data_IF_635572728647
#
_entry.id   IF_635572728647
#
_cell.length_a   1.000
_cell.length_b   1.000
_cell.length_c   1.000
_cell.angle_alpha   90.00
_cell.angle_beta   90.00
_cell.angle_gamma   90.00
#
_symmetry.space_group_name_H-M   'P 1'
#
loop_
_entity.id
_entity.type
_entity.pdbx_description
1 polymer ?
#
# COMPACT_ATOMS: atom_id res chain seq x y z
N UNK A 1 -18.35 14.02 36.97
CA UNK A 1 -18.24 12.93 36.71
C UNK A 1 -17.52 12.22 38.41
N UNK A 2 -17.60 11.00 38.95
CA UNK A 2 -17.48 10.51 39.63
C UNK A 2 -15.94 10.06 39.14
N UNK A 3 -15.19 9.24 40.15
CA UNK A 3 -13.65 8.59 39.57
C UNK A 3 -14.14 7.47 39.10
N UNK A 4 -15.22 6.72 38.88
CA UNK A 4 -15.72 5.30 37.67
C UNK A 4 -15.28 5.92 36.59
N UNK A 5 -16.46 6.79 36.81
CA UNK A 5 -16.57 7.39 35.26
C UNK A 5 -15.23 8.01 34.23
N UNK A 6 -14.44 8.61 35.06
CA UNK A 6 -13.64 9.13 34.89
C UNK A 6 -12.48 8.11 34.56
N UNK A 7 -12.64 7.21 35.34
CA UNK A 7 -11.68 6.08 34.83
C UNK A 7 -11.86 5.33 33.25
N UNK A 8 -13.06 5.21 33.21
CA UNK A 8 -13.98 4.66 32.10
C UNK A 8 -13.50 5.11 30.54
N UNK A 9 -13.72 6.73 30.85
CA UNK A 9 -13.64 7.59 30.17
C UNK A 9 -11.94 7.60 29.46
N UNK A 10 -10.97 7.84 30.75
CA UNK A 10 -9.33 7.61 30.14
C UNK A 10 -9.26 6.12 29.57
N UNK A 11 -10.06 4.89 29.77
CA UNK A 11 -9.80 3.67 29.27
C UNK A 11 -9.68 3.71 27.74
N UNK A 12 -11.27 4.09 27.31
CA UNK A 12 -11.89 4.45 26.12
C UNK A 12 -10.96 5.23 24.98
N UNK A 13 -10.25 6.55 25.46
CA UNK A 13 -9.75 7.32 25.26
C UNK A 13 -7.73 6.17 24.80
N UNK A 14 -7.74 5.51 25.29
CA UNK A 14 -6.31 4.87 25.60
C UNK A 14 -6.65 3.95 24.29
N UNK A 15 -7.94 3.02 24.24
CA UNK A 15 -8.25 2.55 22.93
C UNK A 15 -8.65 2.68 21.35
N UNK A 16 -9.09 4.52 21.77
CA UNK A 16 -9.29 4.83 20.55
C UNK A 16 -7.59 5.53 20.17
N UNK A 17 -6.54 5.89 20.92
CA UNK A 17 -5.13 5.81 20.44
C UNK A 17 -4.58 5.15 19.78
N UNK A 18 -5.13 3.71 20.33
CA UNK A 18 -4.27 2.64 19.72
C UNK A 18 -5.00 2.40 18.57
N UNK A 19 -6.56 2.44 18.13
CA UNK A 19 -6.90 2.20 17.08
C UNK A 19 -6.70 3.10 15.94
N UNK A 20 -6.56 4.63 16.42
CA UNK A 20 -5.36 5.42 15.58
C UNK A 20 -4.64 4.74 15.13
N UNK A 21 -3.67 4.82 16.08
CA UNK A 21 -2.31 4.34 15.83
C UNK A 21 -1.93 3.27 15.18
N UNK A 22 -2.96 2.43 15.03
CA UNK A 22 -2.85 1.33 13.95
C UNK A 22 -3.58 1.24 13.01
N UNK A 23 -4.61 2.10 12.45
CA UNK A 23 -5.08 3.32 11.33
C UNK A 23 -3.98 3.71 10.34
N UNK A 24 -3.64 4.24 11.36
CA UNK A 24 -2.32 5.35 10.62
C UNK A 24 -1.32 4.86 9.64
N UNK A 25 -0.72 3.54 10.66
CA UNK A 25 0.30 2.37 10.28
C UNK A 25 -0.29 1.73 8.81
N UNK A 26 -1.58 1.27 9.01
CA UNK A 26 -2.28 0.31 7.94
C UNK A 26 -2.38 1.11 6.75
N UNK A 27 -2.08 2.55 7.06
CA UNK A 27 -2.88 3.55 5.80
C UNK A 27 -1.39 3.91 5.23
N UNK A 28 -0.42 3.82 6.08
CA UNK A 28 1.17 4.25 5.28
C UNK A 28 1.25 3.08 4.28
N UNK A 29 1.07 1.93 5.18
CA UNK A 29 1.75 0.91 4.39
C UNK A 29 0.82 0.77 3.26
N UNK A 30 -0.53 1.09 3.24
CA UNK A 30 -1.36 0.95 2.32
C UNK A 30 -0.51 2.07 1.03
N UNK A 31 0.20 3.15 1.43
CA UNK A 31 0.79 4.35 0.67
C UNK A 31 1.65 3.58 0.17
N UNK A 32 2.93 2.98 0.91
CA UNK A 32 3.88 2.33 0.00
C UNK A 32 3.83 1.62 -0.98
N UNK A 33 2.91 0.41 -0.44
CA UNK A 33 2.36 -0.36 -1.53
C UNK A 33 2.31 0.31 -2.86
N UNK A 34 1.38 1.36 -2.72
CA UNK A 34 0.90 2.19 -3.79
C UNK A 34 2.12 3.05 -5.07
N UNK A 35 2.49 3.13 -4.47
CA UNK A 35 4.13 3.92 -4.28
C UNK A 35 4.84 2.46 -5.05
N UNK A 36 5.26 1.46 -4.39
CA UNK A 36 5.95 0.44 -5.17
C UNK A 36 5.41 0.18 -6.62
N UNK A 37 4.50 -0.04 -6.47
CA UNK A 37 3.44 -0.56 -7.33
C UNK A 37 3.27 0.45 -9.11
N UNK A 38 3.25 1.89 -8.23
CA UNK A 38 3.27 2.61 -9.46
C UNK A 38 4.87 3.16 -10.31
N UNK A 39 5.65 2.94 -9.16
CA UNK A 39 7.09 2.50 -9.82
C UNK A 39 7.50 1.85 -10.94
N UNK A 40 6.90 0.89 -9.95
CA UNK A 40 6.95 -0.53 -11.17
C UNK A 40 6.19 -0.27 -12.30
N UNK A 41 5.08 0.08 -12.18
CA UNK A 41 4.31 0.20 -13.88
C UNK A 41 5.32 1.35 -14.99
N UNK A 42 5.72 2.15 -14.33
CA UNK A 42 6.62 3.12 -15.08
C UNK A 42 8.21 2.43 -15.36
N UNK A 43 8.45 1.39 -14.46
CA UNK A 43 9.85 0.70 -14.98
C UNK A 43 9.68 -0.18 -16.17
N UNK A 44 8.16 -0.41 -16.44
CA UNK A 44 7.28 -1.82 -17.35
C UNK A 44 7.41 -0.82 -18.54
N UNK A 45 7.20 0.71 -18.45
CA UNK A 45 7.01 1.08 -19.67
C UNK A 45 8.22 1.49 -20.58
N UNK A 46 9.56 2.12 -19.24
CA UNK A 46 10.91 1.77 -20.01
C UNK A 46 11.02 0.71 -20.99
N UNK A 47 11.05 -0.81 -20.26
CA UNK A 47 10.96 -1.88 -20.86
C UNK A 47 10.30 -2.14 -22.27
N UNK A 48 9.63 -1.27 -22.70
CA UNK A 48 8.44 -1.30 -23.69
C UNK A 48 9.88 -1.15 -25.32
N UNK A 49 9.87 -1.48 -25.94
CA UNK A 49 10.50 -1.90 -27.04
C UNK A 49 11.91 -1.61 -26.91
N UNK A 50 12.69 -2.34 -25.42
CA UNK A 50 13.67 -2.47 -25.41
C UNK A 50 14.43 -4.00 -25.67
N UNK A 51 13.53 -4.35 -26.47
CA UNK A 51 14.14 -5.79 -26.92
C UNK A 51 15.48 -5.54 -27.71
N UNK A 52 16.30 -6.69 -27.04
CA UNK A 52 17.59 -6.73 -28.00
C UNK A 52 18.49 -5.02 -27.28
N UNK A 53 18.24 -4.42 -26.57
CA UNK A 53 19.09 -3.67 -26.13
C UNK A 53 19.83 -3.95 -24.83
N UNK A 54 20.76 -3.22 -24.51
CA UNK A 54 20.91 -3.25 -23.27
C UNK A 54 20.69 -2.35 -22.23
N UNK A 55 20.50 -3.04 -21.16
CA UNK A 55 19.75 -2.60 -19.71
C UNK A 55 20.81 -2.77 -18.79
N UNK A 56 20.33 -1.93 -17.54
CA UNK A 56 20.29 -2.46 -16.29
C UNK A 56 19.88 -2.91 -15.39
N UNK A 57 20.52 -4.53 -14.95
CA UNK A 57 19.64 -5.25 -14.30
C UNK A 57 19.82 -4.68 -12.60
N UNK A 58 18.89 -5.00 -11.67
CA UNK A 58 19.57 -4.70 -10.21
C UNK A 58 19.36 -5.93 -9.87
N UNK A 59 20.82 -6.15 -9.18
CA UNK A 59 20.75 -7.53 -8.27
C UNK A 59 19.99 -7.15 -6.53
N UNK A 60 20.02 -5.58 -6.64
CA UNK A 60 19.69 -5.51 -5.21
C UNK A 60 20.73 -4.56 -4.49
N UNK A 61 20.52 -3.45 -3.50
CA UNK A 61 21.44 -2.62 -2.63
C UNK A 61 22.03 -1.77 -3.12
N UNK A 62 21.50 -1.27 -4.33
CA UNK A 62 22.33 -0.33 -5.73
C UNK A 62 23.61 -1.14 -6.58
N UNK A 63 23.12 -2.38 -6.57
CA UNK A 63 24.10 -3.04 -7.61
C UNK A 63 23.57 -3.33 -8.65
N UNK A 64 24.22 -3.44 -9.73
CA UNK A 64 23.49 -3.51 -10.70
C UNK A 64 24.52 -4.63 -11.73
N UNK A 65 24.14 -4.87 -12.71
CA UNK A 65 24.73 -5.71 -13.80
C UNK A 65 23.73 -5.26 -15.10
N UNK A 66 25.00 -4.75 -16.46
CA UNK A 66 24.55 -4.49 -17.74
C UNK A 66 24.22 -6.37 -18.11
N UNK A 67 23.05 -5.87 -18.81
CA UNK A 67 22.43 -6.82 -19.21
C UNK A 67 21.26 -6.97 -20.83
N UNK A 68 20.95 -7.74 -21.46
CA UNK A 68 20.75 -7.26 -22.70
C UNK A 68 19.74 -7.97 -22.62
N UNK A 69 18.28 -7.20 -22.71
CA UNK A 69 17.06 -7.62 -22.70
C UNK A 69 16.60 -8.53 -23.82
N UNK A 70 16.90 -9.73 -24.40
CA UNK A 70 16.30 -11.24 -24.96
C UNK A 70 14.74 -11.39 -25.23
N UNK A 71 13.84 -10.13 -24.84
CA UNK A 71 12.52 -10.79 -24.64
C UNK A 71 11.76 -9.75 -24.08
N UNK A 72 10.73 -9.45 -24.02
CA UNK A 72 9.82 -8.55 -23.02
C UNK A 72 8.70 -9.26 -22.85
N UNK A 73 8.73 -10.64 -22.88
CA UNK A 73 8.13 -11.06 -22.01
C UNK A 73 7.93 -11.46 -20.42
N UNK A 74 7.40 -11.53 -19.66
CA UNK A 74 7.76 -11.24 -18.04
C UNK A 74 6.89 -12.87 -18.17
N UNK A 75 7.93 -12.75 -16.58
CA UNK A 75 7.76 -13.84 -15.59
C UNK A 75 6.94 -13.40 -14.57
N UNK A 76 6.05 -13.46 -13.51
CA UNK A 76 5.03 -12.99 -13.05
C UNK A 76 4.54 -14.48 -11.64
N UNK A 77 4.90 -13.94 -10.56
CA UNK A 77 4.94 -15.00 -9.53
C UNK A 77 3.34 -14.48 -9.26
N UNK A 78 3.02 -15.15 -9.56
CA UNK A 78 1.12 -15.51 -9.07
C UNK A 78 0.22 -15.63 -7.98
N UNK A 79 1.13 -16.36 -6.93
CA UNK A 79 0.78 -17.33 -5.73
C UNK A 79 1.63 -18.03 -5.27
N UNK A 80 2.31 -18.24 -4.28
CA UNK A 80 3.38 -19.90 -3.83
C UNK A 80 4.04 -20.05 -4.98
N UNK A 81 5.13 -19.49 -5.60
CA UNK A 81 6.24 -19.83 -6.62
C UNK A 81 5.47 -20.03 -7.41
N UNK A 82 4.66 -20.01 -7.67
CA UNK A 82 3.55 -20.27 -9.37
C UNK A 82 3.84 -19.16 -10.42
N UNK A 83 4.66 -19.17 -11.21
CA UNK A 83 4.53 -18.44 -12.30
C UNK A 83 4.34 -18.74 -13.31
N UNK A 84 3.58 -17.18 -14.18
CA UNK A 84 3.05 -17.68 -15.76
C UNK A 84 3.75 -16.30 -16.54
N UNK A 85 3.85 -16.60 -17.72
CA UNK A 85 4.59 -15.42 -19.07
C UNK A 85 3.27 -14.52 -19.38
N UNK A 86 3.58 -13.11 -18.72
CA UNK A 86 2.69 -12.30 -19.48
C UNK A 86 3.49 -11.24 -20.52
N UNK A 87 2.69 -10.62 -21.30
CA UNK A 87 3.32 -9.70 -21.84
C UNK A 87 2.77 -7.96 -20.73
N UNK A 88 3.91 -7.14 -21.49
CA UNK A 88 3.97 -6.09 -20.75
C UNK A 88 2.49 -5.31 -20.40
N UNK A 89 1.82 -5.16 -21.29
CA UNK A 89 0.54 -4.77 -21.33
C UNK A 89 -0.43 -5.60 -20.31
N UNK A 90 -0.48 -6.76 -20.22
CA UNK A 90 -1.57 -7.42 -19.42
C UNK A 90 -0.56 -7.30 -18.14
N UNK A 91 0.69 -7.56 -17.86
CA UNK A 91 1.22 -7.27 -16.63
C UNK A 91 0.61 -5.47 -15.88
N UNK A 92 1.14 -4.59 -16.81
CA UNK A 92 0.61 -3.19 -16.31
C UNK A 92 -1.31 -3.54 -15.54
N UNK A 93 -1.83 -4.19 -16.94
CA UNK A 93 -3.66 -4.12 -16.34
C UNK A 93 -3.53 -4.79 -14.93
N UNK A 94 -2.89 -5.86 -15.05
CA UNK A 94 -2.76 -6.34 -13.35
C UNK A 94 -2.18 -5.54 -12.27
N UNK A 95 -1.45 -4.64 -12.68
CA UNK A 95 -0.82 -3.97 -11.46
C UNK A 95 -1.96 -2.54 -11.30
N UNK A 96 -2.73 -1.84 -12.28
CA UNK A 96 -3.46 -1.29 -12.21
C UNK A 96 -4.59 -1.86 -11.62
N UNK A 97 -5.09 -3.12 -11.73
CA UNK A 97 -6.22 -3.83 -10.98
C UNK A 97 -5.75 -3.65 -9.57
N UNK A 98 -4.28 -3.62 -8.82
CA UNK A 98 -4.27 -3.72 -7.45
C UNK A 98 -3.88 -2.48 -7.15
N UNK A 99 -3.27 -1.29 -7.90
CA UNK A 99 -3.25 -0.37 -7.37
C UNK A 99 -4.99 0.27 -6.82
N UNK A 100 -5.93 -0.08 -7.65
CA UNK A 100 -7.04 0.67 -7.87
C UNK A 100 -7.66 -0.16 -6.39
N UNK A 101 -7.30 -1.53 -5.89
CA UNK A 101 -7.99 -1.88 -4.98
C UNK A 101 -7.70 -1.72 -3.26
N UNK A 102 -6.26 -1.11 -3.42
CA UNK A 102 -5.16 -0.23 -2.17
C UNK A 102 -5.62 1.05 -2.24
N UNK A 103 -5.96 1.73 -3.15
CA UNK A 103 -6.48 3.23 -3.02
C UNK A 103 -7.94 2.86 -2.05
N UNK A 104 -8.44 1.68 -2.86
CA UNK A 104 -10.14 1.66 -1.62
C UNK A 104 -10.17 1.27 -0.53
N UNK A 105 -8.92 0.29 -0.61
CA UNK A 105 -8.40 0.04 1.21
C UNK A 105 -8.39 1.26 2.10
N UNK A 106 -7.32 2.31 1.15
CA UNK A 106 -7.06 3.58 1.82
C UNK A 106 -8.27 4.36 2.26
N UNK A 107 -9.07 4.17 1.45
CA UNK A 107 -10.08 4.94 1.60
C UNK A 107 -10.94 4.63 2.59
N UNK A 108 -11.47 3.39 3.18
CA UNK A 108 -12.35 2.52 3.87
C UNK A 108 -11.28 2.81 5.40
N UNK A 109 -9.90 2.93 5.48
CA UNK A 109 -9.17 3.42 6.41
C UNK A 109 -8.95 4.71 6.98
N UNK A 110 -9.26 5.05 5.43
CA UNK A 110 -9.20 6.59 6.10
C UNK A 110 -10.23 6.91 6.93
N UNK A 111 -11.75 6.42 5.76
CA UNK A 111 -13.28 7.04 6.67
C UNK A 111 -13.35 6.30 8.35
N UNK A 112 -12.84 4.74 8.33
CA UNK A 112 -12.28 4.95 9.93
C UNK A 112 -12.02 5.71 10.83
N UNK A 113 -10.81 6.15 10.10
CA UNK A 113 -10.44 7.33 11.06
C UNK A 113 -11.23 8.54 11.48
N UNK A 114 -11.44 8.66 10.46
CA UNK A 114 -12.87 9.84 10.46
C UNK A 114 -13.76 9.33 11.57
N UNK A 115 -14.32 8.21 11.33
CA UNK A 115 -15.31 7.77 12.37
C UNK A 115 -14.92 8.09 13.41
N UNK A 116 -13.66 7.66 13.87
CA UNK A 116 -13.14 7.65 15.84
C UNK A 116 -13.04 8.73 15.98
N UNK A 117 -12.53 9.82 14.89
CA UNK A 117 -12.22 11.33 15.17
C UNK A 117 -13.45 11.62 15.79
N UNK A 118 -15.03 11.13 15.28
CA UNK A 118 -15.80 11.78 15.58
C UNK A 118 -16.63 11.23 17.04
N UNK A 119 -16.48 10.13 17.25
CA UNK A 119 -16.73 9.66 18.60
C UNK A 119 -16.12 10.13 19.68
N UNK A 120 -14.70 10.24 19.28
CA UNK A 120 -13.66 11.70 20.09
C UNK A 120 -14.58 12.69 20.22
N UNK A 121 -14.46 13.01 19.56
CA UNK A 121 -15.29 14.42 19.63
C UNK A 121 -16.60 14.52 20.45
N UNK A 122 -17.51 13.85 20.31
CA UNK A 122 -18.71 13.86 20.65
C UNK A 122 -18.08 13.26 21.70
N UNK A 123 -17.49 12.16 22.21
CA UNK A 123 -17.15 12.43 24.10
C UNK A 123 -16.80 13.57 25.23
N UNK A 124 -15.86 14.23 24.40
CA UNK A 124 -15.27 15.62 24.42
C UNK A 124 -16.87 16.62 24.82
N UNK A 125 -17.47 16.57 24.21
CA UNK A 125 -18.41 17.69 24.27
C UNK A 125 -19.51 17.52 25.47
N UNK A 126 -19.62 15.64 25.89
CA UNK A 126 -20.30 15.16 26.72
C UNK A 126 -19.73 15.47 28.26
N UNK A 127 -18.30 15.30 28.04
CA UNK A 127 -17.41 15.22 29.43
C UNK A 127 -17.61 16.66 29.73
N UNK A 128 -17.62 17.83 29.41
CA UNK A 128 -17.71 18.88 29.92
C UNK A 128 -18.90 19.36 30.88
#
# INVERSE_FOLDING_TARGET
MNEQEQQELYFKFSMFEKQIKELQQQIESVENGIVDLTSLNFGLDELTGSKDKEIFAPLGKGIFVKAKLISEELNVDIGSGNFVKKSIPETKELIESQIKKLQGIKVELENSLEEIGKEINGMMEKGE
#
